data_IF_084868972730
#
_entry.id   IF_084868972730
#
_cell.length_a   1.000
_cell.length_b   1.000
_cell.length_c   1.000
_cell.angle_alpha   90.00
_cell.angle_beta   90.00
_cell.angle_gamma   90.00
#
_symmetry.space_group_name_H-M   'P 1'
#
loop_
_entity.id
_entity.type
_entity.pdbx_description
1 polymer ?
#
# COMPACT_ATOMS: atom_id res chain seq x y z
N UNK A 1 7.11 7.82 19.20
CA UNK A 1 8.02 7.21 18.34
C UNK A 1 9.67 7.97 18.55
N UNK A 2 9.42 9.58 19.10
CA UNK A 2 10.78 10.48 19.71
C UNK A 2 11.24 9.68 20.25
N UNK A 3 10.96 9.32 21.57
CA UNK A 3 11.29 9.32 23.09
C UNK A 3 12.16 7.58 23.08
N UNK A 4 12.31 7.12 22.02
CA UNK A 4 12.33 5.78 21.54
C UNK A 4 13.29 5.21 19.92
N UNK A 5 13.52 6.47 19.62
CA UNK A 5 13.36 6.39 18.05
C UNK A 5 15.69 5.87 17.89
N UNK A 6 16.24 6.37 18.62
CA UNK A 6 17.54 5.84 18.70
C UNK A 6 17.66 4.25 19.06
N UNK A 7 16.27 3.39 19.72
CA UNK A 7 16.30 2.21 19.37
C UNK A 7 16.02 1.12 18.84
N UNK A 8 15.33 2.34 17.81
CA UNK A 8 14.65 2.03 16.41
C UNK A 8 15.43 1.63 15.43
N UNK A 9 15.65 0.81 14.29
CA UNK A 9 16.07 0.79 13.28
C UNK A 9 14.93 0.39 12.37
N UNK A 10 15.02 1.59 11.24
CA UNK A 10 13.83 1.26 10.31
C UNK A 10 14.75 0.35 8.76
N UNK A 11 13.59 -0.29 8.37
CA UNK A 11 14.19 -0.55 6.95
C UNK A 11 13.22 -0.16 5.92
N UNK A 12 13.17 0.57 5.03
CA UNK A 12 12.75 1.53 4.25
C UNK A 12 13.08 0.97 2.61
N UNK A 13 12.05 0.94 1.68
CA UNK A 13 12.44 1.38 0.52
C UNK A 13 13.18 2.39 0.04
N UNK A 14 14.16 2.32 -1.19
CA UNK A 14 15.02 3.02 -1.94
C UNK A 14 14.29 4.39 -2.14
N UNK A 15 12.77 4.07 -3.00
CA UNK A 15 11.71 5.00 -2.89
C UNK A 15 11.26 6.17 -1.96
N UNK A 16 11.01 5.17 -1.24
CA UNK A 16 10.45 6.04 0.00
C UNK A 16 11.72 6.50 1.19
N UNK A 17 12.77 6.76 1.08
CA UNK A 17 13.63 6.96 1.82
C UNK A 17 14.25 8.16 1.34
N UNK A 18 14.07 8.55 -0.07
CA UNK A 18 14.13 9.46 -1.27
C UNK A 18 12.98 10.73 -0.90
N UNK A 19 11.71 9.88 -0.60
CA UNK A 19 11.06 10.94 -1.24
C UNK A 19 10.57 11.89 0.11
N UNK A 20 10.31 13.20 -0.66
CA UNK A 20 9.34 14.10 0.34
C UNK A 20 8.56 13.94 1.41
N UNK A 21 7.71 13.00 0.99
CA UNK A 21 6.32 12.38 1.56
C UNK A 21 6.52 10.98 1.83
N UNK A 22 8.06 10.65 2.32
CA UNK A 22 8.69 9.98 2.38
C UNK A 22 9.45 9.70 4.06
N UNK A 23 10.67 9.27 4.22
CA UNK A 23 11.80 9.49 5.06
C UNK A 23 11.81 10.95 5.62
N UNK A 24 12.19 11.86 4.24
CA UNK A 24 12.31 13.23 4.22
C UNK A 24 11.66 14.06 5.53
N UNK A 25 10.05 13.40 4.76
CA UNK A 25 9.18 14.12 5.30
C UNK A 25 9.32 13.65 7.19
N UNK A 26 8.98 12.27 7.29
CA UNK A 26 9.60 12.03 8.85
C UNK A 26 10.53 12.92 9.72
N UNK A 27 11.67 13.36 9.02
CA UNK A 27 12.95 14.24 9.41
C UNK A 27 11.85 15.37 9.42
N UNK A 28 11.47 16.25 8.69
CA UNK A 28 11.31 17.48 8.50
C UNK A 28 10.05 17.84 9.46
N UNK A 29 8.78 16.85 9.26
CA UNK A 29 7.33 17.20 9.67
C UNK A 29 7.62 17.28 10.75
N UNK A 30 8.11 15.53 11.62
CA UNK A 30 8.25 14.60 12.15
C UNK A 30 9.25 14.59 13.66
N UNK A 31 10.35 15.32 13.03
CA UNK A 31 11.44 15.45 13.71
C UNK A 31 12.40 14.05 14.06
N UNK A 32 11.54 12.92 13.07
CA UNK A 32 12.69 11.50 13.59
C UNK A 32 13.56 11.32 12.70
N UNK A 33 14.60 11.09 13.32
CA UNK A 33 16.18 10.98 12.53
C UNK A 33 16.47 9.28 13.38
N UNK A 34 15.67 8.52 12.32
CA UNK A 34 15.97 6.68 12.51
C UNK A 34 16.92 6.47 11.74
N UNK A 35 17.81 5.14 12.18
CA UNK A 35 18.38 4.45 11.78
C UNK A 35 18.12 3.61 10.71
N UNK A 36 18.28 3.79 9.82
CA UNK A 36 17.78 3.49 8.45
C UNK A 36 18.36 2.61 7.54
N UNK A 37 18.05 1.47 7.63
CA UNK A 37 18.63 0.35 5.82
C UNK A 37 17.69 0.26 4.91
N UNK A 38 18.10 0.31 3.78
CA UNK A 38 17.35 0.84 2.96
C UNK A 38 17.01 -0.80 2.28
N UNK A 39 16.49 -1.25 1.73
CA UNK A 39 16.11 -2.85 0.73
C UNK A 39 14.66 -2.63 -0.05
N UNK A 40 15.10 -3.94 -0.53
CA UNK A 40 13.96 -4.29 -1.87
C UNK A 40 12.68 -4.49 -0.61
N UNK A 41 11.36 -3.95 -1.45
CA UNK A 41 10.24 -3.97 -1.29
C UNK A 41 9.63 -5.56 -0.45
N UNK A 42 10.03 -6.53 -1.00
CA UNK A 42 9.65 -8.14 -0.82
C UNK A 42 10.59 -8.05 0.64
N UNK A 43 12.10 -7.92 0.44
CA UNK A 43 12.80 -7.94 1.98
C UNK A 43 12.46 -7.60 3.32
N UNK A 44 11.35 -6.57 3.25
CA UNK A 44 11.22 -5.66 4.46
C UNK A 44 10.16 -6.35 5.69
N UNK A 45 9.00 -6.90 5.07
CA UNK A 45 8.66 -7.59 5.72
C UNK A 45 8.77 -8.94 6.60
N UNK A 46 10.01 -9.61 5.99
CA UNK A 46 11.01 -10.63 6.61
C UNK A 46 11.73 -9.70 7.65
N UNK A 47 12.60 -8.59 7.08
CA UNK A 47 13.13 -8.42 7.92
C UNK A 47 12.48 -7.48 9.47
N UNK A 48 11.01 -7.19 9.57
CA UNK A 48 10.56 -6.89 11.15
C UNK A 48 10.02 -8.51 11.70
N UNK A 49 9.94 -9.28 10.71
CA UNK A 49 9.69 -10.86 11.72
C UNK A 49 10.69 -11.26 11.99
N UNK A 50 12.00 -11.29 11.17
CA UNK A 50 13.16 -11.46 12.09
C UNK A 50 13.03 -11.15 13.38
N UNK A 51 12.95 -9.28 13.00
CA UNK A 51 13.33 -8.65 13.69
C UNK A 51 14.67 -7.54 14.31
N UNK A 52 14.87 -7.55 12.84
CA UNK A 52 16.10 -6.76 12.42
C UNK A 52 15.71 -5.71 12.10
N UNK A 53 14.70 -4.95 11.62
CA UNK A 53 14.01 -3.92 11.52
C UNK A 53 12.75 -3.93 12.77
N UNK A 54 12.68 -2.51 12.91
CA UNK A 54 11.34 -2.28 14.39
C UNK A 54 10.01 -1.54 13.55
N UNK A 55 10.44 -0.90 12.33
CA UNK A 55 9.64 0.05 11.53
C UNK A 55 10.20 -0.42 10.24
N UNK A 56 8.62 -0.10 9.09
CA UNK A 56 8.95 -0.18 7.94
C UNK A 56 7.71 0.76 7.11
N UNK A 57 7.91 1.31 5.65
CA UNK A 57 6.98 1.59 5.39
C UNK A 57 5.96 0.55 4.56
N UNK A 58 4.59 0.58 4.39
CA UNK A 58 3.92 -0.15 4.22
C UNK A 58 2.50 0.87 3.67
N UNK A 59 1.68 0.37 2.73
CA UNK A 59 0.69 0.59 2.16
C UNK A 59 -0.43 0.07 2.85
N UNK A 60 -1.60 1.02 3.22
CA UNK A 60 -2.20 0.42 3.83
C UNK A 60 -3.08 -0.99 3.69
N UNK A 61 -3.22 -1.64 2.31
CA UNK A 61 -3.90 -2.56 1.59
C UNK A 61 -2.61 -3.67 1.62
N UNK A 62 -1.26 -3.33 2.22
CA UNK A 62 -0.86 -4.79 2.57
C UNK A 62 -0.68 -5.72 2.78
N UNK A 63 -0.78 -6.98 2.57
CA UNK A 63 -1.27 -8.07 3.56
C UNK A 63 -0.48 -8.99 4.45
N UNK A 64 0.58 -8.23 4.44
CA UNK A 64 1.94 -8.86 5.24
C UNK A 64 1.64 -7.87 6.49
N UNK A 65 0.55 -7.10 6.67
CA UNK A 65 -0.18 -6.04 8.13
C UNK A 65 -0.68 -6.89 8.78
N UNK A 66 -1.70 -7.83 8.24
CA UNK A 66 -2.44 -8.61 8.92
C UNK A 66 -1.54 -10.14 8.83
N UNK A 67 -1.05 -10.51 8.32
CA UNK A 67 -0.28 -11.52 8.06
C UNK A 67 1.05 -11.54 9.43
N UNK A 68 1.86 -10.58 9.34
CA UNK A 68 2.69 -10.51 10.53
C UNK A 68 1.90 -9.55 12.12
N UNK A 69 0.68 -9.34 11.98
CA UNK A 69 0.20 -8.52 13.00
C UNK A 69 1.06 -7.35 13.38
N UNK A 70 1.22 -6.45 12.45
CA UNK A 70 2.12 -5.15 12.37
C UNK A 70 1.03 -4.34 13.17
N UNK A 71 1.59 -3.60 13.71
CA UNK A 71 0.81 -1.47 14.23
C UNK A 71 1.12 -0.60 12.89
N UNK A 72 0.25 -0.38 12.43
CA UNK A 72 0.14 0.51 11.55
C UNK A 72 -0.04 2.19 12.38
N UNK A 73 0.90 3.08 12.27
CA UNK A 73 0.62 4.27 12.83
C UNK A 73 -0.08 5.10 12.43
N UNK A 74 -0.39 6.22 13.43
CA UNK A 74 -1.44 7.39 12.56
C UNK A 74 -0.45 8.28 12.31
N UNK A 75 -0.85 9.13 11.15
CA UNK A 75 -0.37 9.87 10.34
C UNK A 75 -1.12 11.52 10.87
N UNK A 76 -0.85 11.61 12.09
CA UNK A 76 -1.56 12.46 12.80
C UNK A 76 -0.96 13.75 12.72
N UNK A 77 -0.19 14.16 11.82
CA UNK A 77 0.05 15.48 10.82
C UNK A 77 0.24 15.71 9.55
N UNK A 78 -0.31 14.94 8.51
CA UNK A 78 -0.92 14.43 7.88
C UNK A 78 -0.31 14.71 6.63
N UNK A 79 1.19 14.24 6.63
CA UNK A 79 2.89 14.10 5.99
C UNK A 79 2.17 13.28 4.33
N UNK A 80 1.90 12.38 4.50
CA UNK A 80 1.02 11.37 3.62
C UNK A 80 -0.24 12.03 2.99
N UNK A 81 0.11 12.14 1.54
CA UNK A 81 -1.19 12.37 0.96
C UNK A 81 -1.71 11.11 0.57
N UNK A 82 -3.35 11.73 0.10
CA UNK A 82 -3.97 10.15 -0.15
C UNK A 82 -3.59 9.55 -1.15
N UNK A 83 -3.38 8.39 -1.41
CA UNK A 83 -2.84 7.31 -2.31
C UNK A 83 -4.25 6.39 -3.02
N UNK A 84 -4.49 7.02 -3.55
CA UNK A 84 -5.51 6.26 -4.70
C UNK A 84 -5.33 5.58 -5.91
N UNK A 85 -5.67 4.31 -5.77
CA UNK A 85 -5.69 3.79 -7.25
C UNK A 85 -6.59 4.10 -8.51
N UNK A 86 -5.74 4.39 -9.71
CA UNK A 86 -6.45 5.02 -10.65
C UNK A 86 -6.14 3.98 -12.05
N UNK A 87 -6.46 3.74 -12.89
CA UNK A 87 -5.76 3.53 -14.31
C UNK A 87 -5.62 4.83 -14.75
N UNK A 88 -4.06 3.94 -15.38
CA UNK A 88 -3.36 5.17 -15.95
C UNK A 88 -3.16 4.64 -17.72
N UNK A 89 -3.48 6.16 -18.28
CA UNK A 89 -3.64 5.59 -19.77
C UNK A 89 -2.99 6.77 -20.41
N UNK A 90 -2.63 6.68 -21.60
CA UNK A 90 -2.16 7.77 -22.41
C UNK A 90 -3.83 8.30 -23.28
N UNK A 91 -3.58 9.69 -23.28
CA UNK A 91 -4.55 10.35 -23.09
C UNK A 91 -5.39 9.94 -24.73
N UNK A 92 -4.27 9.98 -25.72
CA UNK A 92 -4.74 9.50 -26.92
C UNK A 92 -5.76 7.94 -27.08
N UNK A 93 -5.77 7.30 -26.17
CA UNK A 93 -6.26 5.86 -26.22
C UNK A 93 -7.69 6.20 -26.14
N UNK A 94 -8.12 7.21 -24.56
CA UNK A 94 -9.33 7.80 -24.83
C UNK A 94 -9.59 8.91 -25.34
N UNK A 95 -9.36 9.55 -26.51
CA UNK A 95 -9.84 9.92 -27.23
C UNK A 95 -10.27 9.32 -28.07
N UNK A 96 -10.10 8.04 -28.80
CA UNK A 96 -10.26 6.88 -29.90
C UNK A 96 -11.27 6.20 -29.44
N UNK A 97 -11.55 5.78 -27.81
CA UNK A 97 -12.11 4.75 -27.33
C UNK A 97 -12.94 5.59 -25.82
N UNK A 98 -13.62 6.72 -26.15
CA UNK A 98 -14.33 7.36 -24.80
C UNK A 98 -15.41 6.60 -24.21
N UNK A 99 -15.24 5.59 -24.68
CA UNK A 99 -16.61 4.95 -23.94
C UNK A 99 -15.86 3.61 -22.90
N UNK A 100 -14.68 4.02 -22.56
CA UNK A 100 -13.13 3.25 -21.73
C UNK A 100 -13.56 4.14 -20.43
N UNK A 101 -13.94 5.52 -20.24
CA UNK A 101 -14.61 6.32 -19.46
C UNK A 101 -15.19 5.83 -18.22
N UNK A 102 -16.40 5.47 -19.12
CA UNK A 102 -17.69 5.03 -18.53
C UNK A 102 -17.61 3.40 -18.04
N UNK A 103 -16.88 2.64 -18.33
CA UNK A 103 -16.80 1.74 -17.91
C UNK A 103 -15.53 1.24 -16.92
N UNK A 104 -14.62 1.96 -17.27
CA UNK A 104 -13.50 1.79 -15.86
C UNK A 104 -13.78 3.06 -14.58
N UNK A 105 -14.63 3.73 -14.59
CA UNK A 105 -15.78 4.22 -13.72
C UNK A 105 -16.70 3.54 -12.94
N UNK A 106 -16.91 2.56 -13.83
CA UNK A 106 -18.07 1.86 -13.09
C UNK A 106 -17.06 0.77 -11.59
N UNK A 107 -16.00 1.19 -11.60
CA UNK A 107 -15.54 0.31 -10.22
C UNK A 107 -14.62 1.87 -9.33
N UNK A 108 -15.32 2.97 -9.68
CA UNK A 108 -15.05 4.30 -8.95
C UNK A 108 -15.81 4.10 -7.36
N UNK A 109 -14.73 4.00 -6.35
CA UNK A 109 -15.44 4.52 -5.26
C UNK A 109 -16.10 2.90 -4.79
N UNK A 110 -15.95 1.78 -5.19
CA UNK A 110 -16.83 -0.01 -4.75
C UNK A 110 -15.58 -0.42 -4.45
N UNK A 111 -13.98 -0.23 -4.35
CA UNK A 111 -13.20 -0.65 -3.50
C UNK A 111 -12.69 0.37 -2.37
N UNK A 112 -12.79 -0.25 -1.00
CA UNK A 112 -12.51 -0.11 0.56
C UNK A 112 -11.11 -0.35 0.68
N UNK A 113 -10.25 0.75 1.41
CA UNK A 113 -9.07 -0.17 1.98
C UNK A 113 -9.23 -1.39 2.45
N UNK A 114 -10.30 -2.07 3.06
CA UNK A 114 -10.63 -3.14 3.79
C UNK A 114 -10.90 -4.41 2.86
N UNK A 115 -11.64 -3.80 1.68
CA UNK A 115 -11.86 -5.03 0.83
C UNK A 115 -10.40 -5.49 0.22
N UNK A 116 -10.01 -3.78 -0.01
CA UNK A 116 -8.70 -4.39 -1.30
C UNK A 116 -7.48 -5.10 -0.03
N UNK A 117 -7.50 -5.06 0.73
CA UNK A 117 -6.40 -5.99 1.74
C UNK A 117 -7.06 -6.73 2.03
N UNK A 118 -8.51 -7.46 2.00
CA UNK A 118 -9.16 -8.52 2.34
C UNK A 118 -8.58 -9.62 0.86
N UNK A 119 -8.15 -8.61 -0.66
CA UNK A 119 -8.41 -9.26 -1.78
C UNK A 119 -6.87 -10.01 -1.42
N UNK A 120 -5.71 -8.83 -1.43
CA UNK A 120 -4.20 -8.52 -1.39
C UNK A 120 -4.12 -9.91 -0.59
N UNK A 121 -4.67 -10.19 0.68
CA UNK A 121 -4.23 -11.36 1.31
C UNK A 121 -5.20 -12.23 1.15
N UNK A 122 -5.98 -12.86 0.54
CA UNK A 122 -7.02 -14.04 -0.69
C UNK A 122 -5.51 -14.11 -1.23
N UNK A 123 -5.32 -13.46 -2.36
CA UNK A 123 -3.92 -13.58 -3.34
C UNK A 123 -2.38 -13.68 -2.40
N UNK A 124 -1.73 -13.08 -1.41
CA UNK A 124 -0.44 -13.12 -0.92
C UNK A 124 -0.29 -13.93 0.19
N UNK A 125 -1.23 -14.86 0.59
CA UNK A 125 -1.29 -15.45 1.74
C UNK A 125 -2.08 -17.13 1.31
N UNK A 126 -2.96 -16.66 0.89
CA UNK A 126 -4.02 -18.10 1.03
C UNK A 126 -3.74 -18.21 -0.58
N UNK A 127 -3.06 -17.82 -1.47
CA UNK A 127 -2.47 -18.28 -2.86
C UNK A 127 -3.98 -18.56 -3.60
N UNK A 128 -4.66 -18.09 -3.69
CA UNK A 128 -5.85 -18.03 -4.63
C UNK A 128 -5.37 -17.13 -5.71
N UNK A 129 -5.54 -17.75 -6.69
CA UNK A 129 -5.31 -16.64 -7.96
C UNK A 129 -6.20 -15.36 -8.39
N UNK A 130 -5.17 -14.53 -8.70
CA UNK A 130 -5.80 -13.08 -8.09
C UNK A 130 -6.84 -12.80 -9.81
N UNK A 131 -7.17 -13.43 -10.57
CA UNK A 131 -8.28 -13.76 -11.48
C UNK A 131 -9.66 -14.25 -11.02
N UNK A 132 -9.17 -14.96 -9.87
CA UNK A 132 -10.42 -16.07 -9.35
C UNK A 132 -10.90 -14.27 -8.53
N UNK A 133 -10.48 -13.78 -7.36
CA UNK A 133 -10.37 -12.83 -6.45
C UNK A 133 -10.90 -11.77 -7.20
N UNK A 134 -10.53 -11.57 -8.24
CA UNK A 134 -11.02 -10.13 -8.83
C UNK A 134 -12.78 -10.56 -9.36
N UNK A 135 -12.81 -11.56 -9.89
CA UNK A 135 -13.89 -12.06 -10.67
C UNK A 135 -14.82 -12.04 -9.41
N UNK A 136 -14.44 -12.52 -8.36
CA UNK A 136 -15.66 -12.99 -7.19
C UNK A 136 -16.33 -12.06 -6.89
N UNK A 137 -15.53 -10.49 -6.82
CA UNK A 137 -15.64 -9.45 -6.32
C UNK A 137 -16.38 -8.59 -7.25
N UNK A 138 -16.34 -8.40 -8.79
CA UNK A 138 -17.09 -7.90 -9.64
C UNK A 138 -18.16 -8.54 -9.97
N UNK A 139 -18.63 -10.02 -9.33
CA UNK A 139 -19.46 -10.64 -9.50
C UNK A 139 -20.71 -10.33 -8.01
N UNK A 140 -19.87 -10.38 -6.90
CA UNK A 140 -20.31 -9.37 -5.86
C UNK A 140 -21.08 -7.89 -5.93
N UNK A 141 -20.66 -7.19 -6.55
CA UNK A 141 -20.85 -6.05 -7.25
C UNK A 141 -21.42 -5.37 -8.12
N UNK A 142 -22.20 -6.96 -8.65
CA UNK A 142 -22.74 -6.82 -9.59
C UNK A 142 -22.59 -6.35 -11.11
N UNK A 143 -20.95 -6.24 -11.41
CA UNK A 143 -20.48 -5.68 -12.40
C UNK A 143 -20.03 -6.94 -13.98
N UNK A 144 -20.41 -7.94 -13.42
CA UNK A 144 -20.02 -9.08 -13.66
C UNK A 144 -21.04 -10.24 -13.72
N UNK A 145 -21.54 -10.70 -14.98
CA UNK A 145 -22.79 -12.22 -14.57
C UNK A 145 -22.17 -12.96 -13.89
N UNK A 146 -23.16 -14.01 -13.07
CA UNK A 146 -22.47 -15.04 -12.48
C UNK A 146 -22.32 -16.22 -13.82
#
# INVERSE_FOLDING_TARGET
MKKVEGQLKAGFTLEFNDREDGNKGLQSVYGLNLNVATMEPALRYQAIQSGDIQITDAYSTDAEIARYDLVVLEDDKQLFPPYQGAPLMKAELLEKHPELEAVLNKLAGKITESQMSQMNYQVGVEGKPAEQVAKEFLQEQGLLKK
#
